data_IF_295342268972
#
_entry.id   IF_295342268972
#
_cell.length_a   1.000
_cell.length_b   1.000
_cell.length_c   1.000
_cell.angle_alpha   90.00
_cell.angle_beta   90.00
_cell.angle_gamma   90.00
#
_symmetry.space_group_name_H-M   'P 1'
#
loop_
_entity.id
_entity.type
_entity.pdbx_description
1 polymer ?
#
# COMPACT_ATOMS: atom_id res chain seq x y z
N UNK A 1 -6.70 -20.12 -34.65
CA UNK A 1 -6.17 -19.20 -34.04
C UNK A 1 -6.56 -19.00 -32.84
N UNK A 2 -6.03 -19.41 -31.98
CA UNK A 2 -6.83 -18.94 -30.48
C UNK A 2 -6.31 -17.61 -30.27
N UNK A 3 -7.18 -16.93 -30.52
CA UNK A 3 -7.47 -15.45 -29.65
C UNK A 3 -7.57 -15.43 -28.72
N UNK A 4 -5.96 -15.43 -27.61
CA UNK A 4 -6.46 -15.43 -25.93
C UNK A 4 -6.92 -14.07 -25.64
N UNK A 5 -8.08 -13.41 -25.49
CA UNK A 5 -8.52 -12.26 -25.02
C UNK A 5 -8.10 -12.48 -23.18
N UNK A 6 -6.54 -12.19 -23.31
CA UNK A 6 -5.66 -12.35 -22.21
C UNK A 6 -6.44 -10.55 -21.72
N UNK A 7 -7.63 -10.65 -21.02
CA UNK A 7 -7.92 -9.12 -20.29
C UNK A 7 -7.07 -8.72 -19.63
N UNK A 8 -6.34 -7.74 -20.59
CA UNK A 8 -5.05 -6.37 -19.45
C UNK A 8 -5.94 -6.40 -18.50
N UNK A 9 -5.84 -6.55 -17.44
CA UNK A 9 -6.57 -6.53 -15.83
C UNK A 9 -5.47 -4.88 -15.70
N UNK A 10 -6.41 -3.99 -14.95
CA UNK A 10 -5.76 -2.45 -14.85
C UNK A 10 -5.04 -2.69 -13.81
N UNK A 11 -3.92 -1.88 -13.61
CA UNK A 11 -2.88 -1.80 -12.58
C UNK A 11 -3.77 -1.73 -11.31
N UNK A 12 -4.88 -0.72 -11.24
CA UNK A 12 -5.92 -0.91 -9.91
C UNK A 12 -6.41 -2.21 -9.70
N UNK A 13 -6.59 -3.33 -10.59
CA UNK A 13 -7.75 -4.42 -10.46
C UNK A 13 -6.56 -5.16 -10.07
N UNK A 14 -5.25 -5.11 -10.69
CA UNK A 14 -4.00 -6.07 -9.98
C UNK A 14 -4.30 -5.64 -8.95
N UNK A 15 -3.70 -4.45 -8.23
CA UNK A 15 -3.18 -4.01 -6.64
C UNK A 15 -4.57 -4.81 -5.59
N UNK A 16 -5.47 -4.86 -6.42
CA UNK A 16 -6.58 -5.22 -5.58
C UNK A 16 -7.11 -6.35 -5.08
N UNK A 17 -6.60 -7.52 -5.85
CA UNK A 17 -6.47 -8.62 -5.96
C UNK A 17 -4.69 -8.95 -4.68
N UNK A 18 -4.12 -8.29 -4.35
CA UNK A 18 -2.94 -8.48 -3.63
C UNK A 18 -3.05 -8.54 -1.94
N UNK A 19 -2.08 -8.58 -1.49
CA UNK A 19 -1.70 -8.72 0.06
C UNK A 19 -1.23 -7.98 0.26
N UNK A 20 -1.88 -6.86 0.76
CA UNK A 20 -1.15 -5.73 1.11
C UNK A 20 -0.33 -5.47 2.66
N UNK A 21 0.71 -5.99 3.37
CA UNK A 21 0.81 -5.74 4.71
C UNK A 21 2.63 -4.65 4.64
N UNK A 22 2.40 -4.54 5.81
CA UNK A 22 3.49 -3.42 6.12
C UNK A 22 4.20 -4.07 7.64
N UNK A 23 5.11 -4.34 7.77
CA UNK A 23 6.20 -4.50 8.99
C UNK A 23 6.90 -3.34 9.45
N UNK A 24 6.39 -2.79 10.31
CA UNK A 24 6.72 -1.66 10.66
C UNK A 24 7.51 -2.24 12.58
N UNK A 25 8.77 -1.63 12.55
CA UNK A 25 8.89 -1.61 14.00
C UNK A 25 9.22 -0.07 14.47
N UNK A 26 9.08 0.43 15.37
CA UNK A 26 9.76 1.69 16.00
C UNK A 26 9.21 1.94 17.14
N UNK A 27 10.63 2.75 17.63
CA UNK A 27 9.99 3.05 19.33
C UNK A 27 9.24 4.02 19.54
N UNK A 28 8.58 4.66 18.79
CA UNK A 28 7.70 5.73 19.17
C UNK A 28 6.18 5.35 19.44
N UNK A 29 5.71 6.42 20.57
CA UNK A 29 5.08 5.87 21.20
C UNK A 29 3.17 6.70 20.63
N UNK A 30 3.38 7.42 19.85
CA UNK A 30 2.18 8.18 19.62
C UNK A 30 2.00 8.20 17.65
N UNK A 31 3.19 8.57 17.32
CA UNK A 31 2.78 8.82 15.59
C UNK A 31 4.36 8.68 14.87
N UNK A 32 4.15 8.10 13.73
CA UNK A 32 5.57 8.15 12.96
C UNK A 32 4.98 7.84 12.02
N UNK A 33 6.08 8.31 11.01
CA UNK A 33 5.96 8.58 9.02
C UNK A 33 6.70 7.48 8.57
N UNK A 34 6.63 6.77 8.00
CA UNK A 34 7.46 5.82 7.17
C UNK A 34 6.98 5.44 5.73
N UNK A 35 8.33 4.96 4.89
CA UNK A 35 7.97 4.67 3.45
C UNK A 35 7.83 3.29 3.40
N UNK A 36 6.96 3.00 2.38
CA UNK A 36 7.11 1.29 2.44
C UNK A 36 6.75 1.28 0.72
N UNK A 37 7.45 0.15 -0.36
CA UNK A 37 7.16 -0.19 -1.46
C UNK A 37 5.87 -1.98 -1.06
N UNK A 38 4.79 -1.36 -1.28
CA UNK A 38 3.87 -2.54 -1.59
C UNK A 38 3.62 -3.35 -2.79
N UNK A 39 3.61 -5.01 -2.87
CA UNK A 39 3.57 -5.51 -3.71
C UNK A 39 4.89 -5.67 -4.71
N UNK A 40 5.76 -5.64 -3.79
CA UNK A 40 7.24 -6.04 -4.05
C UNK A 40 7.79 -7.26 -4.88
N UNK A 41 6.88 -8.50 -4.92
CA UNK A 41 7.00 -9.45 -5.39
C UNK A 41 6.11 -10.05 -6.85
N UNK A 42 5.22 -8.91 -7.02
CA UNK A 42 4.50 -8.52 -7.94
C UNK A 42 4.68 -7.64 -8.96
N UNK A 43 3.54 -8.04 -10.11
CA UNK A 43 3.91 -7.40 -11.60
C UNK A 43 3.81 -5.66 -10.97
N UNK A 44 3.64 -5.43 -10.39
CA UNK A 44 3.06 -4.01 -9.99
C UNK A 44 3.76 -3.83 -8.60
N UNK A 45 4.50 -3.02 -8.38
CA UNK A 45 4.93 -2.29 -7.06
C UNK A 45 4.18 -0.87 -6.74
N UNK A 46 4.23 -1.07 -5.56
CA UNK A 46 3.35 0.47 -5.35
C UNK A 46 4.20 1.24 -4.27
N UNK A 47 4.84 2.38 -4.46
CA UNK A 47 5.30 3.28 -3.46
C UNK A 47 4.15 4.52 -2.35
N UNK A 48 4.23 3.78 -1.04
CA UNK A 48 3.85 4.37 -0.33
C UNK A 48 4.50 5.65 1.36
N UNK A 49 3.94 6.35 1.41
CA UNK A 49 4.37 7.24 2.53
C UNK A 49 3.28 6.46 3.51
N UNK A 50 3.76 6.33 4.73
CA UNK A 50 2.48 5.83 5.75
C UNK A 50 2.79 6.91 7.01
N UNK A 51 1.63 7.47 7.31
CA UNK A 51 1.30 8.09 8.47
C UNK A 51 0.80 7.37 9.80
N UNK A 52 1.05 7.07 10.79
CA UNK A 52 0.62 6.46 11.89
C UNK A 52 0.43 7.23 13.16
N UNK A 53 -0.66 7.43 13.55
CA UNK A 53 -1.12 7.70 14.85
C UNK A 53 -0.94 6.18 15.55
N UNK A 54 -0.48 5.58 16.47
CA UNK A 54 -0.85 5.16 17.45
C UNK A 54 -1.37 5.72 19.38
N UNK A 55 -1.98 4.67 19.57
CA UNK A 55 -2.62 4.35 20.78
C UNK A 55 -1.43 3.38 21.59
N UNK A 56 -0.97 4.08 22.85
CA UNK A 56 -0.36 3.29 23.61
C UNK A 56 -0.99 2.90 25.10
N UNK A 57 -1.26 1.33 24.98
CA UNK A 57 -1.46 0.81 26.58
C UNK A 57 -0.52 0.50 27.25
N UNK A 58 -0.23 0.81 28.30
CA UNK A 58 0.85 0.16 29.57
C UNK A 58 0.56 -1.24 29.18
N UNK A 59 -0.12 -1.95 29.39
CA UNK A 59 -0.86 -3.21 29.24
C UNK A 59 -0.62 -4.37 28.16
N UNK A 60 -1.26 -3.45 26.68
CA UNK A 60 -1.53 -4.05 25.75
C UNK A 60 -0.62 -3.41 24.70
N UNK A 61 0.85 -2.87 24.43
CA UNK A 61 1.52 -2.09 23.87
C UNK A 61 0.99 -1.38 22.74
N UNK A 62 1.37 -1.18 21.76
CA UNK A 62 1.52 -0.49 20.81
C UNK A 62 0.25 -0.82 19.66
N UNK A 63 -0.87 0.18 19.64
CA UNK A 63 -1.84 0.08 18.84
C UNK A 63 -2.21 0.82 17.50
N UNK A 64 -1.97 0.35 16.12
CA UNK A 64 -2.72 1.86 15.38
C UNK A 64 -4.18 2.46 15.45
N UNK A 65 -4.12 3.44 15.90
CA UNK A 65 -5.39 4.32 16.19
C UNK A 65 -5.97 4.95 14.64
N UNK A 66 -4.97 5.69 13.71
CA UNK A 66 -5.05 5.88 12.72
C UNK A 66 -4.02 6.12 11.85
N UNK A 67 -4.50 5.74 10.43
CA UNK A 67 -3.40 5.60 9.41
C UNK A 67 -4.01 6.31 8.13
N UNK A 68 -3.00 7.18 7.67
CA UNK A 68 -3.23 7.72 6.38
C UNK A 68 -2.28 7.21 5.47
N UNK A 69 -2.54 7.11 4.66
CA UNK A 69 -1.74 6.25 3.32
C UNK A 69 -1.74 7.67 2.05
N UNK A 70 0.15 7.63 1.26
CA UNK A 70 -0.03 8.82 0.40
C UNK A 70 0.57 7.80 -0.52
N UNK A 71 0.21 7.96 -1.99
CA UNK A 71 0.88 7.33 -2.76
C UNK A 71 1.84 8.18 -3.50
N UNK A 72 2.79 7.64 -3.63
CA UNK A 72 3.89 8.10 -4.47
C UNK A 72 4.57 8.03 -5.72
N UNK A 73 4.16 6.54 -5.83
CA UNK A 73 4.30 6.38 -7.48
C UNK A 73 4.10 5.10 -7.33
N UNK A 74 4.18 4.40 -8.44
CA UNK A 74 4.12 2.36 -9.06
C UNK A 74 4.75 2.42 -10.06
N UNK A 75 4.83 1.18 -10.35
CA UNK A 75 5.88 0.95 -11.47
C UNK A 75 5.26 -0.92 -11.56
N UNK A 76 4.84 -0.74 -13.31
CA UNK A 76 4.64 -2.15 -13.61
C UNK A 76 5.98 -2.54 -14.48
N UNK A 77 6.70 -4.12 -13.82
CA UNK A 77 7.58 -4.83 -14.36
C UNK A 77 7.28 -5.63 -15.48
N UNK A 78 6.13 -5.39 -16.12
CA UNK A 78 6.16 -6.39 -17.21
C UNK A 78 6.00 -5.20 -18.62
N UNK A 79 5.90 -3.75 -18.61
CA UNK A 79 6.11 -3.14 -19.08
C UNK A 79 7.12 -2.00 -18.98
N UNK A 80 7.73 -2.00 -17.97
CA UNK A 80 8.94 -1.65 -17.46
C UNK A 80 9.29 0.14 -17.63
N UNK A 81 7.90 0.07 -16.79
CA UNK A 81 7.11 1.67 -17.18
C UNK A 81 6.65 2.25 -15.80
N UNK A 82 6.57 3.60 -15.49
CA UNK A 82 5.73 3.98 -14.58
C UNK A 82 4.17 4.22 -14.59
N UNK A 83 3.92 3.54 -13.52
CA UNK A 83 2.33 3.69 -13.23
C UNK A 83 1.75 5.34 -13.49
N UNK A 84 1.74 5.65 -14.20
CA UNK A 84 0.49 7.15 -14.68
C UNK A 84 -1.08 7.10 -13.74
N UNK A 85 -0.68 7.66 -12.69
CA UNK A 85 -1.95 7.65 -11.88
C UNK A 85 -2.87 8.95 -12.08
N UNK A 86 -4.25 9.20 -12.11
CA UNK A 86 -5.17 9.82 -11.89
C UNK A 86 -5.09 10.64 -10.68
N UNK A 87 -5.15 11.86 -10.32
CA UNK A 87 -5.64 12.30 -9.10
C UNK A 87 -7.10 11.63 -8.72
N UNK A 88 -7.79 10.94 -9.20
CA UNK A 88 -9.39 10.13 -9.06
C UNK A 88 -8.51 8.89 -8.51
N UNK A 89 -7.56 8.17 -9.28
CA UNK A 89 -7.26 6.68 -9.02
C UNK A 89 -5.73 6.62 -7.82
N UNK A 90 -5.28 8.14 -7.68
CA UNK A 90 -4.58 8.20 -6.11
C UNK A 90 -5.70 8.27 -4.89
N UNK A 91 -6.50 9.01 -5.09
CA UNK A 91 -7.42 8.86 -4.13
C UNK A 91 -8.09 7.75 -3.81
N UNK A 92 -8.53 6.88 -5.00
CA UNK A 92 -9.22 5.87 -4.54
C UNK A 92 -7.98 4.40 -4.14
N UNK A 93 -7.08 4.65 -4.60
CA UNK A 93 -5.74 3.89 -3.64
C UNK A 93 -5.45 4.10 -2.36
N UNK A 94 -4.99 5.29 -2.50
CA UNK A 94 -5.17 5.32 -0.74
C UNK A 94 -6.09 5.07 -0.26
N UNK A 95 -7.27 5.32 -0.25
CA UNK A 95 -8.29 4.98 0.49
C UNK A 95 -8.62 3.44 0.37
N UNK A 96 -8.41 2.71 -0.06
CA UNK A 96 -8.00 1.41 -0.36
C UNK A 96 -6.90 0.52 -0.13
N UNK A 97 -5.90 1.17 -0.12
CA UNK A 97 -4.91 0.85 0.86
C UNK A 97 -5.41 1.00 2.57
N UNK A 98 -5.58 2.44 2.72
CA UNK A 98 -5.76 2.16 4.07
C UNK A 98 -6.83 1.48 4.79
N UNK A 99 -7.55 0.91 4.01
CA UNK A 99 -9.15 0.13 4.62
C UNK A 99 -8.15 -1.90 4.72
N UNK A 100 -7.37 -1.65 3.68
CA UNK A 100 -6.92 -3.25 3.22
C UNK A 100 -5.56 -3.74 4.10
N UNK A 101 -4.76 -2.64 4.04
CA UNK A 101 -3.06 -2.72 4.42
C UNK A 101 -3.65 -3.57 5.90
N UNK A 102 -2.67 -4.73 6.07
CA UNK A 102 -2.10 -5.49 7.38
C UNK A 102 -1.06 -4.52 7.93
N UNK A 103 -1.33 -4.07 8.56
CA UNK A 103 -0.42 -3.43 9.93
C UNK A 103 0.05 -3.83 10.67
N UNK A 104 1.62 -4.62 11.07
CA UNK A 104 2.32 -5.72 11.95
C UNK A 104 3.22 -4.67 12.47
N UNK A 105 3.06 -4.01 13.55
CA UNK A 105 3.60 -2.97 14.45
C UNK A 105 4.69 -3.37 15.95
N UNK A 106 6.04 -3.34 15.75
CA UNK A 106 7.18 -3.96 16.80
C UNK A 106 7.42 -2.98 17.50
#
# INVERSE_FOLDING_TARGET
MLSTNVGIISPMEQIKLQKLEAFVSTDEKKYFETDYTLCEDDKISIDVSLEIDLDFHPDLGKSPKKLKVHVLGGYDARENEDLAFSKSDLKELESYIAKKLILYIN
#
